data_IF_895397785333
#
_entry.id   IF_895397785333
#
_cell.length_a   1.000
_cell.length_b   1.000
_cell.length_c   1.000
_cell.angle_alpha   90.00
_cell.angle_beta   90.00
_cell.angle_gamma   90.00
#
_symmetry.space_group_name_H-M   'P 1'
#
loop_
_entity.id
_entity.type
_entity.pdbx_description
1 polymer ?
#
# COMPACT_ATOMS: atom_id res chain seq x y z
N UNK A 1 20.68 17.51 -15.52
CA UNK A 1 19.40 17.43 -15.86
C UNK A 1 18.93 16.89 -14.33
N UNK A 2 18.11 17.78 -13.45
CA UNK A 2 17.60 17.42 -12.27
C UNK A 2 15.93 16.82 -12.93
N UNK A 3 15.99 15.42 -12.83
CA UNK A 3 14.44 14.89 -12.93
C UNK A 3 13.82 15.83 -12.12
N UNK A 4 12.99 16.91 -11.79
CA UNK A 4 12.11 17.27 -11.23
C UNK A 4 10.82 16.31 -10.84
N UNK A 5 10.99 15.36 -9.93
CA UNK A 5 9.70 14.62 -9.66
C UNK A 5 8.58 15.63 -9.39
N UNK A 6 7.61 15.61 -9.68
CA UNK A 6 6.42 16.37 -9.20
C UNK A 6 6.15 15.80 -8.39
N UNK A 7 6.33 15.78 -7.05
CA UNK A 7 5.90 15.47 -6.09
C UNK A 7 4.73 16.08 -6.06
N UNK A 8 3.41 15.00 -5.94
CA UNK A 8 2.65 15.39 -5.19
C UNK A 8 2.42 15.90 -4.07
N UNK A 9 1.49 17.15 -4.34
CA UNK A 9 1.29 17.76 -2.75
C UNK A 9 0.98 16.93 -2.01
N UNK A 10 1.39 17.09 -0.64
CA UNK A 10 1.61 16.09 0.58
C UNK A 10 0.05 15.55 0.80
N UNK A 11 -0.73 16.81 0.74
CA UNK A 11 -2.73 16.35 1.40
C UNK A 11 -3.03 16.15 -0.16
N UNK A 12 -2.24 15.71 -1.17
CA UNK A 12 -3.39 15.05 -2.75
C UNK A 12 -2.77 13.28 -2.84
N UNK A 13 -1.51 13.39 -2.05
CA UNK A 13 -1.39 11.84 -1.48
C UNK A 13 -2.02 11.11 -0.64
N UNK A 14 -2.60 12.24 0.54
CA UNK A 14 -3.20 11.89 1.59
C UNK A 14 -4.56 11.13 1.12
N UNK A 15 -4.83 12.14 0.13
CA UNK A 15 -6.27 11.95 -0.41
C UNK A 15 -6.42 10.78 -0.61
N UNK A 16 -5.42 10.60 -1.43
CA UNK A 16 -5.51 8.96 -2.18
C UNK A 16 -5.18 7.81 -1.10
N UNK A 17 -4.26 8.09 -0.48
CA UNK A 17 -4.25 6.94 0.42
C UNK A 17 -5.84 6.60 1.21
N UNK A 18 -6.54 7.89 1.99
CA UNK A 18 -7.56 7.27 2.17
C UNK A 18 -8.67 6.71 1.81
N UNK A 19 -8.73 7.45 0.05
CA UNK A 19 -9.54 6.36 -0.73
C UNK A 19 -8.96 5.25 -0.94
N UNK A 20 -7.84 4.88 -1.36
CA UNK A 20 -7.45 3.24 -1.29
C UNK A 20 -8.01 3.09 0.01
N UNK A 21 -7.59 3.39 1.39
CA UNK A 21 -7.56 2.88 2.55
C UNK A 21 -9.32 2.45 3.02
N UNK A 22 -10.29 3.22 1.73
CA UNK A 22 -11.67 2.69 1.89
C UNK A 22 -12.05 1.10 1.11
N UNK A 23 -11.41 1.30 -0.24
CA UNK A 23 -11.21 0.15 -1.01
C UNK A 23 -10.62 -1.16 -0.14
N UNK A 24 -9.72 -0.93 0.18
CA UNK A 24 -9.07 -1.99 1.13
C UNK A 24 -9.89 -2.81 2.37
N UNK A 25 -10.35 -1.86 3.04
CA UNK A 25 -11.93 -1.84 4.44
C UNK A 25 -12.85 -2.97 3.41
N UNK A 26 -13.18 -2.32 2.10
CA UNK A 26 -13.97 -3.18 1.51
C UNK A 26 -14.30 -4.59 1.34
N UNK A 27 -12.70 -4.91 0.71
CA UNK A 27 -12.02 -5.88 0.11
C UNK A 27 -11.85 -7.09 1.76
N UNK A 28 -11.49 -6.48 2.54
CA UNK A 28 -11.31 -7.05 3.57
C UNK A 28 -12.67 -7.45 4.76
N UNK A 29 -14.13 -6.67 4.08
CA UNK A 29 -14.64 -7.59 4.58
C UNK A 29 -15.86 -8.35 3.71
N UNK A 30 -14.98 -8.52 2.29
CA UNK A 30 -15.02 -9.67 1.23
C UNK A 30 -14.72 -10.58 2.16
N UNK A 31 -13.45 -10.99 2.57
CA UNK A 31 -12.28 -11.85 3.13
C UNK A 31 -11.44 -11.85 1.91
N UNK A 32 -10.81 -11.00 1.45
CA UNK A 32 -10.06 -10.86 0.35
C UNK A 32 -8.75 -10.40 0.74
N UNK A 33 -8.08 -10.58 1.74
CA UNK A 33 -7.12 -10.23 2.30
C UNK A 33 -5.75 -9.78 1.40
N UNK A 34 -5.67 -10.94 0.50
CA UNK A 34 -4.13 -10.86 -0.78
C UNK A 34 -4.89 -9.80 -1.57
N UNK A 35 -5.98 -9.71 -1.87
CA UNK A 35 -6.13 -8.37 -3.10
C UNK A 35 -6.30 -7.02 -2.23
N UNK A 36 -6.64 -7.04 -0.64
CA UNK A 36 -6.47 -5.58 -0.32
C UNK A 36 -4.74 -5.45 0.06
N UNK A 37 -3.91 -6.49 -0.06
CA UNK A 37 -2.78 -6.09 0.39
C UNK A 37 -2.04 -5.72 -1.40
N UNK A 38 -2.69 -6.42 -2.10
CA UNK A 38 -1.93 -6.20 -3.58
C UNK A 38 -2.24 -4.47 -3.71
N UNK A 39 -3.86 -4.29 -3.49
CA UNK A 39 -4.20 -2.61 -3.39
C UNK A 39 -3.76 -1.98 -2.75
N UNK A 40 -3.25 -2.20 -1.57
CA UNK A 40 -2.47 -1.61 -0.75
C UNK A 40 -1.05 -1.07 -1.05
N UNK A 41 -0.83 -1.91 -1.74
CA UNK A 41 0.84 -1.91 -2.27
C UNK A 41 0.78 -1.10 -3.60
N UNK A 42 0.28 -1.35 -4.48
CA UNK A 42 -0.04 -0.38 -5.52
C UNK A 42 0.41 1.35 -5.12
N UNK A 43 0.93 1.75 -6.35
CA UNK A 43 2.17 2.85 -5.61
C UNK A 43 2.72 3.24 -4.24
N UNK A 44 3.32 1.92 -4.08
CA UNK A 44 4.34 2.05 -2.79
C UNK A 44 5.88 2.01 -3.15
N UNK A 45 6.46 2.38 -1.83
CA UNK A 45 6.18 3.60 -1.16
C UNK A 45 6.20 5.01 -2.06
N UNK A 46 4.91 6.31 -1.39
CA UNK A 46 4.67 7.10 -1.86
C UNK A 46 6.06 7.79 -2.36
N UNK A 47 6.23 8.54 -3.85
CA UNK A 47 7.21 9.24 -3.74
C UNK A 47 7.36 10.37 -3.68
N UNK A 48 7.85 10.65 -2.06
CA UNK A 48 7.53 12.39 -1.57
C UNK A 48 8.21 11.71 -0.36
N UNK A 49 9.20 12.99 0.16
CA UNK A 49 9.96 13.11 1.09
C UNK A 49 8.80 13.42 2.52
N UNK A 50 7.65 13.45 2.50
CA UNK A 50 7.09 13.97 3.57
C UNK A 50 6.82 12.58 4.52
N UNK A 51 7.03 12.42 5.48
CA UNK A 51 6.98 11.35 6.44
C UNK A 51 5.71 10.89 6.77
N UNK A 52 4.83 11.82 6.76
CA UNK A 52 3.37 11.73 7.24
C UNK A 52 2.51 10.85 6.01
N UNK A 53 2.97 11.17 4.26
CA UNK A 53 2.35 10.42 3.70
C UNK A 53 3.09 8.65 3.64
N UNK A 54 4.25 8.57 4.06
CA UNK A 54 5.05 7.60 3.94
C UNK A 54 4.11 6.82 5.36
N UNK A 55 4.26 7.09 6.68
CA UNK A 55 3.83 6.39 7.80
C UNK A 55 2.14 6.16 7.47
N UNK A 56 1.17 7.40 6.80
CA UNK A 56 0.08 6.44 6.34
C UNK A 56 0.04 5.82 5.15
N UNK A 57 0.77 5.46 4.40
CA UNK A 57 0.30 4.39 3.84
C UNK A 57 0.95 3.09 4.34
N UNK A 58 1.94 3.25 5.10
CA UNK A 58 2.67 1.87 5.86
C UNK A 58 1.22 1.13 6.75
N UNK A 59 0.52 2.46 7.49
CA UNK A 59 -0.63 2.09 8.33
C UNK A 59 -1.57 1.12 7.27
N UNK A 60 -1.70 1.66 5.82
CA UNK A 60 -2.71 1.14 5.28
C UNK A 60 -2.59 -1.01 4.98
N UNK A 61 -0.84 -0.38 4.22
CA UNK A 61 -0.32 -1.70 3.98
C UNK A 61 -0.50 -2.45 5.10
N UNK A 62 0.14 -2.22 6.32
CA UNK A 62 0.39 -2.75 7.83
C UNK A 62 -1.12 -3.79 8.42
N UNK A 63 -2.43 -3.03 7.92
CA UNK A 63 -3.86 -3.40 8.18
C UNK A 63 -3.99 -4.70 7.72
N UNK A 64 -4.07 -4.54 5.84
CA UNK A 64 -4.04 -5.52 5.15
C UNK A 64 -3.39 -6.64 5.59
N UNK A 65 -2.09 -6.30 5.77
CA UNK A 65 -1.09 -7.76 6.21
C UNK A 65 -1.24 -8.50 7.48
N UNK A 66 -2.00 -7.38 8.36
CA UNK A 66 -2.36 -8.15 9.93
C UNK A 66 -3.92 -8.91 9.30
N UNK A 67 -4.72 -8.85 7.87
CA UNK A 67 -5.74 -9.52 8.04
C UNK A 67 -5.47 -11.23 7.55
N UNK A 68 -3.98 -11.28 7.20
CA UNK A 68 -3.73 -12.28 6.59
C UNK A 68 -3.17 -13.63 7.23
N UNK A 69 -3.99 -15.20 7.17
CA UNK A 69 -3.75 -15.83 7.78
C UNK A 69 -2.56 -17.22 7.71
N UNK A 70 -2.57 -17.03 6.42
CA UNK A 70 -1.74 -18.18 5.16
C UNK A 70 -1.26 -17.40 4.76
N UNK A 71 0.37 -17.18 5.42
CA UNK A 71 1.73 -15.91 4.79
C UNK A 71 1.97 -16.59 3.31
N UNK A 72 2.11 -17.90 3.91
CA UNK A 72 2.98 -18.80 3.04
C UNK A 72 2.19 -18.96 1.70
N UNK A 73 1.03 -19.03 1.64
CA UNK A 73 -0.22 -19.15 0.37
C UNK A 73 -0.06 -17.36 -0.16
N UNK A 74 -0.09 -16.26 1.03
CA UNK A 74 -0.16 -15.40 0.35
C UNK A 74 1.33 -14.89 -0.47
N UNK A 75 2.67 -15.22 -0.12
CA UNK A 75 4.37 -14.85 -0.95
C UNK A 75 4.14 -15.62 -1.80
N UNK A 76 3.24 -16.86 -2.33
CA UNK A 76 3.03 -17.69 -3.40
C UNK A 76 2.39 -16.95 -4.53
N UNK A 77 1.23 -16.42 -3.98
CA UNK A 77 0.01 -15.51 -4.82
C UNK A 77 0.46 -13.98 -5.39
N UNK A 78 1.94 -13.63 -4.69
CA UNK A 78 2.31 -12.05 -4.83
C UNK A 78 2.86 -11.93 -5.87
N UNK A 79 2.95 -10.62 -6.41
CA UNK A 79 3.68 -10.55 -7.60
C UNK A 79 4.98 -10.04 -7.20
N UNK A 80 6.33 -10.65 -7.76
CA UNK A 80 7.69 -10.39 -7.34
C UNK A 80 7.78 -9.03 -7.06
N UNK A 81 6.98 -7.67 -7.69
CA UNK A 81 7.41 -6.39 -7.47
C UNK A 81 6.85 -5.95 -6.45
N UNK A 82 5.49 -6.59 -5.78
CA UNK A 82 5.10 -6.26 -5.20
C UNK A 82 5.51 -6.93 -3.73
N UNK A 83 6.37 -8.44 -3.62
CA UNK A 83 7.20 -8.79 -2.77
C UNK A 83 8.31 -8.02 -2.39
N UNK A 84 8.99 -7.40 -3.89
CA UNK A 84 10.03 -6.43 -3.15
C UNK A 84 9.74 -5.14 -2.85
N UNK A 85 8.09 -4.57 -2.39
CA UNK A 85 8.09 -3.63 -2.18
C UNK A 85 7.20 -3.50 -0.70
N UNK A 86 7.05 -5.09 -0.02
CA UNK A 86 6.86 -5.51 0.94
C UNK A 86 8.29 -5.27 1.94
N UNK A 87 9.33 -6.31 1.13
CA UNK A 87 10.29 -6.31 1.83
C UNK A 87 11.45 -5.16 2.00
N UNK A 88 11.08 -4.13 1.88
CA UNK A 88 11.87 -3.17 1.90
C UNK A 88 11.23 -1.81 2.85
#
# INVERSE_FOLDING_TARGET
MAEHVQADNAEAIITRIEHKSRKIESLLKQYKPVEALKTALEGSPPKTRDERCKSANWIVVHRALMAIKDVDAMFSSLDPEYYDILMK
#
